data_IF_260440572599
#
_entry.id   IF_260440572599
#
_cell.length_a   1.000
_cell.length_b   1.000
_cell.length_c   1.000
_cell.angle_alpha   90.00
_cell.angle_beta   90.00
_cell.angle_gamma   90.00
#
_symmetry.space_group_name_H-M   'P 1'
#
loop_
_entity.id
_entity.type
_entity.pdbx_description
1 polymer ?
#
# COMPACT_ATOMS: atom_id res chain seq x y z
N UNK A 1 -42.98 -92.44 29.17
CA UNK A 1 -42.55 -92.11 27.73
C UNK A 1 -42.16 -90.99 27.05
N UNK A 2 -41.14 -91.10 26.15
CA UNK A 2 -40.49 -89.93 25.71
C UNK A 2 -41.49 -89.27 24.64
N UNK A 3 -41.65 -88.19 23.76
CA UNK A 3 -40.38 -87.84 23.19
C UNK A 3 -40.06 -86.30 23.26
N UNK A 4 -38.93 -85.27 22.67
CA UNK A 4 -38.33 -84.36 22.60
C UNK A 4 -38.70 -83.60 21.63
N UNK A 5 -38.09 -82.10 20.98
CA UNK A 5 -37.99 -81.77 20.32
C UNK A 5 -39.28 -80.67 19.45
N UNK A 6 -39.15 -79.11 20.44
CA UNK A 6 -39.40 -78.13 19.56
C UNK A 6 -37.99 -77.55 19.06
N UNK A 7 -38.00 -77.43 17.82
CA UNK A 7 -36.47 -77.24 16.89
C UNK A 7 -36.35 -75.59 16.60
N UNK A 8 -37.25 -74.56 17.37
CA UNK A 8 -37.15 -73.16 16.40
C UNK A 8 -36.75 -72.05 17.36
N UNK A 9 -35.42 -72.64 18.06
CA UNK A 9 -35.30 -70.57 18.93
C UNK A 9 -33.60 -71.10 18.65
N UNK A 10 -33.51 -70.40 17.11
CA UNK A 10 -32.33 -69.95 16.71
C UNK A 10 -32.18 -68.50 17.03
N UNK A 11 -30.57 -68.11 17.21
CA UNK A 11 -31.47 -66.77 18.67
C UNK A 11 -31.14 -65.73 17.33
N UNK A 12 -31.99 -64.80 17.76
CA UNK A 12 -31.60 -63.36 17.34
C UNK A 12 -30.04 -62.79 17.33
N UNK A 13 -29.78 -62.08 16.34
CA UNK A 13 -28.42 -61.36 16.54
C UNK A 13 -28.77 -60.05 17.57
N UNK A 14 -27.31 -59.73 18.40
CA UNK A 14 -27.20 -58.46 19.09
C UNK A 14 -27.57 -57.19 18.23
N UNK A 15 -28.88 -56.64 18.51
CA UNK A 15 -29.26 -55.51 17.69
C UNK A 15 -27.49 -53.89 18.18
N UNK A 16 -26.89 -54.03 17.39
CA UNK A 16 -25.90 -52.79 17.81
C UNK A 16 -26.80 -51.63 18.12
N UNK A 17 -26.91 -50.80 19.17
CA UNK A 17 -27.77 -49.44 19.93
C UNK A 17 -26.89 -48.68 19.13
N UNK A 18 -27.26 -47.06 18.39
CA UNK A 18 -26.62 -46.30 18.31
C UNK A 18 -26.38 -45.80 19.32
N UNK A 19 -24.89 -45.61 19.33
CA UNK A 19 -24.53 -44.25 20.17
C UNK A 19 -25.50 -43.07 20.23
N UNK A 20 -26.19 -42.38 21.45
CA UNK A 20 -26.70 -41.02 21.21
C UNK A 20 -25.67 -40.03 21.19
N UNK A 21 -24.86 -39.41 19.82
CA UNK A 21 -24.48 -38.24 19.90
C UNK A 21 -25.20 -37.10 20.22
N UNK A 22 -24.49 -36.60 21.61
CA UNK A 22 -25.07 -35.59 22.04
C UNK A 22 -25.46 -33.78 21.21
N UNK A 23 -26.49 -33.51 20.80
CA UNK A 23 -26.77 -32.74 20.03
C UNK A 23 -26.54 -31.00 20.41
N UNK A 24 -24.99 -30.65 20.31
CA UNK A 24 -24.73 -29.42 20.42
C UNK A 24 -25.85 -28.61 19.81
N UNK A 25 -26.17 -27.64 20.64
CA UNK A 25 -27.19 -26.54 20.34
C UNK A 25 -26.62 -25.80 18.87
N UNK A 26 -27.46 -25.75 17.77
CA UNK A 26 -26.78 -24.77 16.90
C UNK A 26 -26.50 -23.28 17.61
N UNK A 27 -25.26 -22.91 17.10
CA UNK A 27 -25.22 -21.81 17.43
C UNK A 27 -25.81 -20.62 16.86
N UNK A 28 -25.69 -19.20 17.85
CA UNK A 28 -26.66 -18.50 17.36
C UNK A 28 -26.63 -17.86 16.48
N UNK A 29 -27.47 -17.76 15.63
CA UNK A 29 -27.10 -16.28 13.72
C UNK A 29 -26.39 -15.73 14.31
N UNK A 30 -25.40 -15.10 13.99
CA UNK A 30 -24.35 -13.78 14.48
C UNK A 30 -25.40 -12.72 13.69
N UNK A 31 -25.59 -11.63 14.62
CA UNK A 31 -26.56 -10.63 14.55
C UNK A 31 -25.62 -9.66 13.20
N UNK A 32 -26.65 -9.11 12.57
CA UNK A 32 -26.17 -7.99 11.42
C UNK A 32 -25.00 -7.13 12.19
N UNK A 33 -25.50 -6.73 13.35
CA UNK A 33 -25.04 -5.72 14.27
C UNK A 33 -23.54 -6.13 14.80
N UNK A 34 -23.48 -7.48 15.43
CA UNK A 34 -22.03 -8.42 15.41
C UNK A 34 -21.07 -8.35 14.52
N UNK A 35 -21.77 -8.59 12.73
CA UNK A 35 -21.38 -8.92 12.16
C UNK A 35 -20.52 -7.58 11.55
N UNK A 36 -21.33 -6.32 11.50
CA UNK A 36 -20.64 -4.95 11.63
C UNK A 36 -19.53 -4.46 12.46
N UNK A 37 -19.82 -5.28 13.57
CA UNK A 37 -18.85 -4.43 14.96
C UNK A 37 -17.73 -5.31 15.17
N UNK A 38 -17.24 -6.02 13.98
CA UNK A 38 -16.18 -6.47 13.42
C UNK A 38 -15.48 -5.33 12.23
N UNK A 39 -15.72 -3.91 12.98
CA UNK A 39 -15.50 -2.73 12.21
C UNK A 39 -13.57 -3.17 12.93
N UNK A 40 -12.81 -3.63 12.31
CA UNK A 40 -11.50 -4.44 12.61
C UNK A 40 -11.02 -3.15 13.09
N UNK A 41 -10.37 -2.71 14.44
CA UNK A 41 -9.52 -1.39 14.98
C UNK A 41 -8.68 -1.17 14.00
N UNK A 42 -8.93 0.28 13.37
CA UNK A 42 -8.33 0.79 11.49
C UNK A 42 -6.65 0.09 12.49
N UNK A 43 -5.76 -1.17 11.94
CA UNK A 43 -4.72 -1.41 11.99
C UNK A 43 -3.63 -0.22 11.88
N UNK A 44 -2.89 -0.49 13.23
CA UNK A 44 -1.72 0.32 13.18
C UNK A 44 -0.59 1.07 11.82
N UNK A 45 -0.95 -0.29 11.13
CA UNK A 45 0.00 -0.20 9.82
C UNK A 45 -0.88 0.60 8.51
N UNK A 46 -1.90 0.85 8.69
CA UNK A 46 -2.88 1.71 7.71
C UNK A 46 -2.70 3.01 8.31
N UNK A 47 -2.22 3.60 9.29
CA UNK A 47 -2.14 4.57 9.87
C UNK A 47 -0.45 4.73 9.83
N UNK A 48 0.37 4.13 9.51
CA UNK A 48 2.10 4.07 9.73
C UNK A 48 2.03 4.25 8.39
N UNK A 49 1.10 3.79 7.21
CA UNK A 49 1.37 3.93 5.64
C UNK A 49 0.61 5.48 5.34
N UNK A 50 -0.36 5.41 6.21
CA UNK A 50 -0.96 7.31 5.88
C UNK A 50 0.25 8.02 6.34
N UNK A 51 1.30 7.97 7.63
CA UNK A 51 1.80 9.00 7.60
C UNK A 51 3.28 9.11 6.76
N UNK A 52 3.50 7.85 6.09
CA UNK A 52 4.37 7.60 5.33
C UNK A 52 4.18 8.37 4.11
N UNK A 53 3.08 7.89 3.66
CA UNK A 53 2.45 9.34 2.12
C UNK A 53 2.37 10.46 2.08
N UNK A 54 2.05 10.96 3.79
CA UNK A 54 1.92 12.41 3.93
C UNK A 54 3.71 12.84 3.92
N UNK A 55 4.23 12.18 4.32
CA UNK A 55 5.89 12.39 4.66
C UNK A 55 6.40 12.49 3.24
N UNK A 56 6.21 11.34 2.14
CA UNK A 56 6.11 11.66 0.96
C UNK A 56 6.25 12.87 0.13
N UNK A 57 4.83 13.23 0.18
CA UNK A 57 3.51 14.32 0.05
C UNK A 57 4.85 15.59 0.20
N UNK A 58 5.13 15.77 1.19
CA UNK A 58 6.30 17.29 1.92
C UNK A 58 7.30 17.36 1.63
N UNK A 59 8.10 15.90 1.23
CA UNK A 59 9.82 15.85 0.84
C UNK A 59 9.83 16.32 -0.39
N UNK A 60 8.22 15.89 -1.45
CA UNK A 60 8.12 15.93 -2.86
C UNK A 60 7.65 17.38 -2.94
N UNK A 61 7.20 18.28 -2.04
CA UNK A 61 7.15 19.53 -1.91
C UNK A 61 8.10 20.38 -1.76
N UNK A 62 8.85 19.99 -0.97
CA UNK A 62 10.63 20.71 -0.40
C UNK A 62 11.63 20.21 -1.64
N UNK A 63 11.40 19.25 -2.52
CA UNK A 63 12.45 18.65 -3.55
C UNK A 63 11.93 19.55 -4.61
N UNK A 64 10.52 19.62 -5.18
CA UNK A 64 10.15 20.57 -5.75
C UNK A 64 10.63 22.29 -5.90
N UNK A 65 10.87 22.53 -4.81
CA UNK A 65 10.63 24.22 -4.45
C UNK A 65 12.41 24.08 -4.74
N UNK A 66 13.32 23.37 -4.04
CA UNK A 66 14.35 23.19 -4.73
C UNK A 66 15.08 23.22 -6.17
N UNK A 67 14.29 22.40 -6.79
CA UNK A 67 14.18 21.91 -8.16
C UNK A 67 13.94 23.28 -9.08
N UNK A 68 12.98 23.90 -8.48
CA UNK A 68 12.89 25.09 -9.24
C UNK A 68 14.07 26.23 -9.06
N UNK A 69 14.65 26.53 -7.85
CA UNK A 69 16.07 27.21 -7.59
C UNK A 69 17.04 26.92 -7.83
N UNK A 70 17.13 25.33 -8.28
CA UNK A 70 18.47 25.16 -8.96
C UNK A 70 18.23 24.96 -10.65
N UNK A 71 17.41 25.10 -11.22
CA UNK A 71 16.99 24.45 -12.21
C UNK A 71 17.95 24.74 -13.57
N UNK A 72 18.10 26.01 -13.48
CA UNK A 72 19.43 26.42 -14.29
C UNK A 72 20.47 26.09 -14.43
N UNK A 73 21.53 26.16 -13.04
CA UNK A 73 22.30 25.24 -12.59
C UNK A 73 22.56 24.21 -13.47
N UNK A 74 21.29 23.27 -12.84
CA UNK A 74 21.44 21.68 -13.06
C UNK A 74 21.32 21.54 -14.90
N UNK A 75 20.66 22.65 -15.44
CA UNK A 75 20.87 22.45 -16.74
C UNK A 75 22.01 22.90 -17.76
N UNK A 76 22.81 23.90 -16.88
CA UNK A 76 24.17 24.40 -17.27
C UNK A 76 25.36 23.22 -17.14
N UNK A 77 25.25 22.72 -16.04
CA UNK A 77 26.11 21.59 -15.75
C UNK A 77 25.63 20.58 -16.13
N UNK A 78 24.34 20.04 -16.78
CA UNK A 78 23.96 18.68 -17.97
C UNK A 78 24.58 19.19 -19.12
N UNK A 79 24.60 20.76 -19.66
CA UNK A 79 24.88 20.92 -20.61
C UNK A 79 26.69 20.56 -20.92
N UNK A 80 27.19 21.11 -20.10
CA UNK A 80 28.51 20.95 -20.09
C UNK A 80 29.49 19.49 -20.14
N UNK A 81 28.35 18.90 -19.64
CA UNK A 81 28.86 17.41 -19.37
C UNK A 81 28.42 16.45 -20.52
N UNK A 82 27.03 16.99 -21.41
CA UNK A 82 26.87 15.85 -22.10
C UNK A 82 27.58 16.64 -23.37
N UNK A 83 27.96 17.96 -24.08
CA UNK A 83 28.55 18.74 -24.97
C UNK A 83 27.25 18.97 -25.90
N UNK A 84 26.18 19.43 -24.94
CA UNK A 84 24.43 19.41 -26.14
C UNK A 84 24.04 21.06 -25.86
N UNK A 85 23.63 22.02 -26.64
CA UNK A 85 23.08 22.90 -26.24
C UNK A 85 21.34 22.76 -26.04
N UNK A 86 21.51 22.15 -24.68
CA UNK A 86 19.89 21.43 -24.34
C UNK A 86 19.31 23.47 -24.03
N UNK A 87 17.66 23.82 -25.34
CA UNK A 87 17.08 24.52 -24.89
C UNK A 87 16.57 24.81 -23.14
N UNK A 88 16.74 26.07 -22.70
CA UNK A 88 15.74 26.17 -21.51
C UNK A 88 14.29 26.08 -22.00
N UNK A 89 13.35 25.10 -21.84
CA UNK A 89 11.98 25.42 -21.34
C UNK A 89 12.32 26.15 -19.87
N UNK A 90 12.18 27.16 -20.13
CA UNK A 90 12.27 28.15 -18.96
C UNK A 90 10.83 27.53 -18.25
N UNK A 91 10.84 27.30 -16.74
CA UNK A 91 9.89 26.43 -15.86
C UNK A 91 8.51 27.17 -16.16
N UNK A 92 7.85 26.85 -17.54
CA UNK A 92 6.22 27.52 -17.06
C UNK A 92 5.43 27.60 -15.90
N UNK A 93 4.99 28.69 -15.94
CA UNK A 93 3.69 28.28 -14.52
C UNK A 93 2.85 27.33 -14.66
N UNK A 94 2.81 26.75 -15.97
CA UNK A 94 1.71 25.77 -16.49
C UNK A 94 2.26 24.24 -15.80
N UNK A 95 3.64 23.96 -15.92
CA UNK A 95 4.07 22.99 -15.27
C UNK A 95 3.97 22.84 -13.81
N UNK A 96 4.48 24.14 -13.01
CA UNK A 96 4.29 24.56 -11.57
C UNK A 96 2.76 24.34 -11.17
N UNK A 97 1.48 24.52 -11.67
CA UNK A 97 0.41 24.88 -11.34
C UNK A 97 0.24 22.84 -11.83
N UNK A 98 0.36 22.54 -12.77
CA UNK A 98 0.07 20.87 -12.88
C UNK A 98 0.81 19.94 -11.43
N UNK A 99 1.91 20.32 -11.77
CA UNK A 99 2.43 19.94 -10.29
C UNK A 99 2.01 19.94 -8.99
N UNK A 100 1.04 21.18 -8.75
CA UNK A 100 0.12 21.17 -7.67
C UNK A 100 -0.98 20.82 -7.80
N UNK A 101 -1.47 20.64 -9.11
CA UNK A 101 -2.69 19.49 -9.16
C UNK A 101 -2.29 18.23 -8.85
N UNK A 102 -1.17 18.25 -9.68
CA UNK A 102 -0.91 16.10 -9.14
C UNK A 102 -0.53 16.13 -7.81
N UNK A 103 -0.25 16.89 -7.25
CA UNK A 103 0.16 16.98 -5.72
C UNK A 103 -1.40 16.58 -4.73
N UNK A 104 -2.08 17.83 -5.46
CA UNK A 104 -3.45 17.61 -4.56
C UNK A 104 -4.14 16.16 -4.98
N UNK A 105 -3.89 15.59 -5.81
CA UNK A 105 -4.51 14.41 -6.42
C UNK A 105 -3.94 13.63 -5.68
N UNK A 106 -3.00 13.36 -5.41
CA UNK A 106 -2.17 12.54 -3.92
C UNK A 106 -2.70 12.23 -2.79
N UNK A 107 -2.76 13.74 -2.33
CA UNK A 107 -3.35 13.60 -1.16
C UNK A 107 -4.59 13.01 -0.78
N UNK A 108 -5.58 13.31 -2.00
CA UNK A 108 -6.61 12.83 -1.95
C UNK A 108 -6.96 11.57 -1.56
N UNK A 109 -5.92 10.91 -2.84
CA UNK A 109 -5.90 9.43 -3.01
C UNK A 109 -5.43 8.74 -1.44
N UNK A 110 -4.19 9.59 -1.01
CA UNK A 110 -3.75 9.29 0.18
C UNK A 110 -5.06 8.99 1.41
N UNK A 111 -6.01 10.02 1.77
CA UNK A 111 -7.12 10.23 2.17
C UNK A 111 -8.15 8.80 2.06
N UNK A 112 -8.09 8.87 0.78
CA UNK A 112 -9.44 7.90 0.30
C UNK A 112 -9.00 6.57 1.00
N UNK A 113 -7.69 6.08 0.57
CA UNK A 113 -6.80 5.10 1.20
C UNK A 113 -6.92 4.97 2.49
N UNK A 114 -6.71 6.25 3.16
CA UNK A 114 -7.05 5.97 4.78
C UNK A 114 -8.44 5.93 5.08
N UNK A 115 -8.88 6.60 4.46
CA UNK A 115 -11.14 5.83 4.10
C UNK A 115 -11.23 4.43 4.33
N UNK A 116 -10.31 3.07 4.10
CA UNK A 116 -10.44 1.90 3.95
C UNK A 116 -11.00 1.57 2.12
N UNK A 117 -10.66 2.64 1.28
CA UNK A 117 -10.99 2.59 -0.01
C UNK A 117 -10.06 1.38 -1.08
N UNK A 118 -10.47 0.26 -0.94
CA UNK A 118 -9.70 -0.88 -1.48
C UNK A 118 -9.10 -0.26 -3.22
N UNK A 119 -9.57 0.46 -3.89
CA UNK A 119 -9.13 0.76 -5.18
C UNK A 119 -8.23 1.72 -5.43
N UNK A 120 -7.99 2.79 -4.13
CA UNK A 120 -6.89 3.72 -3.76
C UNK A 120 -5.95 3.10 -3.84
N UNK A 121 -5.86 1.75 -2.79
CA UNK A 121 -4.28 1.47 -2.73
C UNK A 121 -3.84 1.06 -3.89
N UNK A 122 -4.62 0.53 -4.87
CA UNK A 122 -4.01 0.00 -5.93
C UNK A 122 -3.65 1.26 -7.07
N UNK A 123 -4.07 2.31 -7.03
CA UNK A 123 -3.83 3.72 -7.92
C UNK A 123 -2.35 3.92 -7.03
N UNK A 124 -2.46 4.17 -5.74
CA UNK A 124 -1.56 4.56 -5.03
C UNK A 124 0.39 3.63 -5.05
N UNK A 125 -0.41 2.42 -5.32
CA UNK A 125 1.03 0.98 -5.50
C UNK A 125 1.61 1.67 -6.91
N UNK A 126 0.42 1.29 -8.10
CA UNK A 126 0.52 1.73 -9.53
C UNK A 126 1.40 2.94 -9.51
N UNK A 127 0.90 4.09 -8.92
CA UNK A 127 1.57 5.86 -9.19
C UNK A 127 2.60 5.87 -8.29
N UNK A 128 2.56 5.13 -7.01
CA UNK A 128 4.09 5.05 -6.39
C UNK A 128 5.07 4.42 -7.15
N UNK A 129 4.93 3.17 -7.83
CA UNK A 129 5.85 2.38 -8.39
C UNK A 129 6.63 2.66 -9.71
N UNK A 130 5.70 3.69 -10.32
CA UNK A 130 6.15 4.56 -11.33
C UNK A 130 7.24 5.47 -10.84
N UNK A 131 6.79 6.33 -9.51
CA UNK A 131 7.72 7.62 -9.20
C UNK A 131 8.83 7.05 -8.82
N UNK A 132 8.87 5.42 -7.74
CA UNK A 132 10.18 4.88 -7.40
C UNK A 132 11.06 4.92 -8.95
N UNK A 133 10.15 3.86 -10.45
CA UNK A 133 10.95 3.67 -11.53
C UNK A 133 11.60 4.97 -12.09
N UNK A 134 10.79 5.98 -12.16
CA UNK A 134 11.36 7.03 -12.58
C UNK A 134 12.11 8.08 -11.72
N UNK A 135 12.49 7.81 -10.08
CA UNK A 135 13.59 8.24 -9.29
C UNK A 135 15.04 7.89 -9.17
N UNK A 136 14.46 5.52 -9.49
CA UNK A 136 15.67 5.47 -9.80
C UNK A 136 16.66 5.44 -11.33
N UNK A 137 16.03 5.78 -12.00
CA UNK A 137 16.53 6.53 -13.55
C UNK A 137 17.42 7.87 -13.06
N UNK A 138 16.60 8.71 -12.18
CA UNK A 138 16.96 9.94 -12.00
C UNK A 138 18.34 9.68 -11.21
N UNK A 139 18.64 8.85 -10.41
CA UNK A 139 19.74 8.14 -9.71
C UNK A 139 21.01 7.56 -10.74
N UNK A 140 21.15 7.76 -11.78
CA UNK A 140 21.50 7.94 -12.93
C UNK A 140 22.42 8.73 -13.33
N UNK A 141 21.76 9.71 -13.15
CA UNK A 141 22.34 11.31 -13.23
C UNK A 141 22.64 12.39 -11.94
N UNK A 142 22.61 11.36 -10.92
CA UNK A 142 22.57 12.15 -9.23
C UNK A 142 24.45 12.90 -9.51
N UNK A 143 24.92 12.78 -9.90
CA UNK A 143 26.23 13.07 -10.25
C UNK A 143 26.52 14.38 -10.63
N UNK A 144 25.58 14.49 -11.56
CA UNK A 144 24.76 16.17 -12.05
C UNK A 144 24.51 17.18 -10.49
N UNK A 145 23.88 16.67 -10.13
CA UNK A 145 22.93 17.46 -8.85
C UNK A 145 24.25 17.56 -7.66
N UNK A 146 25.01 17.05 -7.33
CA UNK A 146 26.36 17.20 -6.68
C UNK A 146 27.19 18.29 -7.31
N UNK A 147 27.39 18.08 -8.51
CA UNK A 147 28.19 19.56 -9.24
C UNK A 147 27.38 20.91 -8.92
N UNK A 148 26.06 20.56 -8.89
CA UNK A 148 25.10 22.27 -8.80
C UNK A 148 25.87 23.15 -7.24
N UNK A 149 26.57 22.42 -6.37
CA UNK A 149 26.79 22.57 -5.02
C UNK A 149 25.81 22.47 -3.97
N UNK A 150 25.45 23.28 -2.91
CA UNK A 150 24.89 22.57 -1.50
C UNK A 150 23.72 22.15 -2.02
N UNK A 151 22.79 23.26 -2.56
CA UNK A 151 21.59 22.69 -2.53
C UNK A 151 21.06 21.30 -3.74
N UNK A 152 22.17 21.56 -4.62
CA UNK A 152 21.90 19.69 -5.45
C UNK A 152 22.20 19.00 -4.69
N UNK A 153 23.48 18.95 -4.08
CA UNK A 153 23.58 17.90 -2.97
C UNK A 153 22.17 17.72 -1.79
N UNK A 154 21.48 19.14 -1.47
CA UNK A 154 20.15 18.70 -1.03
C UNK A 154 19.34 17.67 -0.96
N UNK A 155 19.28 18.29 -2.57
CA UNK A 155 18.23 17.75 -3.70
C UNK A 155 18.35 16.49 -3.95
N UNK A 156 19.59 16.21 -4.26
CA UNK A 156 20.12 14.39 -4.40
C UNK A 156 19.69 13.68 -3.12
N UNK A 157 20.00 14.33 -1.88
CA UNK A 157 19.41 13.77 -0.88
C UNK A 157 18.20 13.61 -0.22
N UNK A 158 17.50 14.63 -0.58
CA UNK A 158 16.29 14.48 -0.46
C UNK A 158 15.67 13.35 -1.10
N UNK A 159 16.04 13.01 -2.65
CA UNK A 159 15.50 11.94 -3.74
C UNK A 159 15.56 11.05 -3.30
N UNK A 160 16.67 10.71 -2.33
CA UNK A 160 16.83 9.31 -1.59
C UNK A 160 16.09 8.92 -0.33
N UNK A 161 16.11 10.08 -0.25
CA UNK A 161 14.87 10.05 1.23
C UNK A 161 13.81 9.82 0.83
N UNK A 162 13.12 10.35 -0.18
CA UNK A 162 11.66 10.05 -0.82
C UNK A 162 11.66 8.72 -1.49
N UNK A 163 12.90 8.61 -2.18
CA UNK A 163 12.67 7.03 -2.36
C UNK A 163 12.80 6.17 -1.42
N UNK A 164 13.21 6.10 -0.40
CA UNK A 164 13.05 4.83 1.06
C UNK A 164 11.58 5.29 1.69
N UNK A 165 11.21 6.31 1.86
CA UNK A 165 9.74 6.76 2.33
C UNK A 165 8.92 5.78 1.21
N UNK A 166 8.54 6.22 0.07
CA UNK A 166 7.44 5.54 -0.90
C UNK A 166 7.53 4.45 -0.54
N UNK A 167 9.15 3.75 -0.79
CA UNK A 167 8.88 2.41 -0.76
C UNK A 167 8.39 1.48 0.55
N UNK A 168 8.64 2.23 1.89
CA UNK A 168 8.34 2.06 3.18
C UNK A 168 6.81 2.25 3.27
N UNK A 169 6.26 2.95 2.79
CA UNK A 169 4.44 3.37 2.44
C UNK A 169 3.75 2.53 1.61
N UNK A 170 4.79 1.97 0.40
CA UNK A 170 3.97 0.57 -0.04
C UNK A 170 3.98 -0.36 0.61
N UNK A 171 4.80 -0.94 1.75
CA UNK A 171 5.10 -1.75 2.04
C UNK A 171 4.79 -1.99 3.29
N UNK A 172 4.42 -1.09 4.06
CA UNK A 172 3.12 -1.02 5.41
C UNK A 172 1.95 -0.54 4.70
N UNK A 173 1.33 -0.38 3.46
CA UNK A 173 0.28 -0.58 3.06
C UNK A 173 0.11 -1.59 2.52
N UNK A 174 0.73 -2.97 2.60
CA UNK A 174 0.53 -4.01 2.19
C UNK A 174 0.41 -4.88 3.30
N UNK A 175 1.15 -5.00 4.34
CA UNK A 175 1.58 -5.55 5.61
C UNK A 175 0.28 -6.17 6.03
N UNK A 176 0.18 -7.77 6.27
CA UNK A 176 -1.18 -8.49 6.44
C UNK A 176 -2.35 -7.81 7.18
N UNK A 177 -2.37 -7.27 8.24
CA UNK A 177 -3.13 -6.32 8.97
C UNK A 177 -3.77 -5.57 7.93
N UNK A 178 -2.91 -4.87 7.22
CA UNK A 178 -4.13 -3.84 6.04
C UNK A 178 -4.24 -4.35 5.57
N UNK A 179 -3.95 -5.72 4.93
CA UNK A 179 -4.92 -6.50 3.83
C UNK A 179 -6.34 -6.92 4.18
N UNK A 180 -6.47 -7.60 5.79
CA UNK A 180 -7.75 -7.86 6.57
C UNK A 180 -8.69 -6.66 6.42
N UNK A 181 -8.24 -5.73 7.08
CA UNK A 181 -9.17 -4.37 7.30
C UNK A 181 -9.90 -3.94 5.49
N UNK A 182 -9.06 -3.90 4.96
CA UNK A 182 -9.59 -3.50 3.19
C UNK A 182 -10.45 -4.73 2.87
N UNK A 183 -9.93 -5.90 2.82
CA UNK A 183 -10.74 -6.80 3.10
C UNK A 183 -12.65 -6.74 3.47
N UNK A 184 -12.38 -6.31 4.54
CA UNK A 184 -13.58 -6.36 5.61
C UNK A 184 -14.45 -4.64 5.10
N UNK A 185 -13.82 -3.92 4.55
CA UNK A 185 -14.40 -2.34 3.80
C UNK A 185 -14.54 -2.47 2.61
#
# INVERSE_FOLDING_TARGET
MTNPYDPNQQGQPPQDQPQQGGYLPPAPPVSDSEMRSVAVAKPKAVDTAFQLWIASVIVGLVANLISFATAQDVLNKTNEKLGTALQQSSPSYGSAIFSLVILALWVVLIFQMRGGANWARIVLTVLGGLSILAQLLGLLAIGILFSVGALGAIQALLGIVELIVVIGAIVFMFKGESSRYFKAS
#
